data_IF_789142665726
#
_entry.id   IF_789142665726
#
_cell.length_a   1.000
_cell.length_b   1.000
_cell.length_c   1.000
_cell.angle_alpha   90.00
_cell.angle_beta   90.00
_cell.angle_gamma   90.00
#
_symmetry.space_group_name_H-M   'P 1'
#
loop_
_entity.id
_entity.type
_entity.pdbx_description
1 polymer ?
#
# COMPACT_ATOMS: atom_id res chain seq x y z
N UNK A 1 52.70 -6.31 9.33
CA UNK A 1 51.93 -6.10 7.77
C UNK A 1 50.57 -6.62 8.60
N UNK A 2 49.78 -5.43 8.08
CA UNK A 2 47.93 -5.94 8.15
C UNK A 2 47.60 -6.03 6.93
N UNK A 3 46.55 -7.01 6.27
CA UNK A 3 46.12 -7.83 5.21
C UNK A 3 44.79 -6.81 5.99
N UNK A 4 44.58 -5.59 4.50
CA UNK A 4 43.07 -4.99 4.54
C UNK A 4 42.65 -5.80 3.97
N UNK A 5 41.28 -6.57 4.05
CA UNK A 5 40.33 -7.41 3.62
C UNK A 5 39.16 -6.76 3.03
N UNK A 6 39.28 -6.72 1.09
CA UNK A 6 38.38 -6.01 0.77
C UNK A 6 37.29 -6.73 0.44
N UNK A 7 36.35 -6.27 1.08
CA UNK A 7 34.99 -6.97 0.81
C UNK A 7 34.46 -6.32 -0.70
N UNK A 8 34.31 -7.35 -1.23
CA UNK A 8 33.68 -6.93 -2.97
C UNK A 8 32.22 -7.01 -2.56
N UNK A 9 31.09 -6.00 -2.38
CA UNK A 9 29.60 -5.64 -2.44
C UNK A 9 29.43 -5.99 -3.75
N UNK A 10 29.07 -7.68 -3.88
CA UNK A 10 28.51 -7.75 -5.35
C UNK A 10 26.86 -6.96 -5.66
N UNK A 11 26.95 -6.01 -6.40
CA UNK A 11 25.67 -5.47 -6.39
C UNK A 11 24.86 -6.68 -7.28
N UNK A 12 23.47 -6.74 -6.83
CA UNK A 12 22.57 -7.36 -7.15
C UNK A 12 22.68 -6.97 -9.07
N UNK A 13 22.27 -7.96 -9.83
CA UNK A 13 21.82 -7.76 -11.13
C UNK A 13 20.60 -6.63 -11.39
N UNK A 14 20.62 -5.22 -12.08
CA UNK A 14 19.79 -4.34 -12.03
C UNK A 14 18.83 -4.76 -13.13
N UNK A 15 17.56 -5.56 -12.93
CA UNK A 15 16.80 -5.96 -13.71
C UNK A 15 16.38 -4.51 -14.52
N UNK A 16 16.47 -4.59 -16.00
CA UNK A 16 15.58 -3.34 -17.03
C UNK A 16 14.72 -3.50 -16.44
N UNK A 17 14.27 -1.78 -16.07
CA UNK A 17 13.14 -1.48 -15.88
C UNK A 17 12.53 -1.29 -16.76
N UNK A 18 10.94 -2.37 -16.73
CA UNK A 18 9.72 -2.45 -17.32
C UNK A 18 9.10 -1.59 -17.57
N UNK A 19 8.89 -0.92 -16.50
CA UNK A 19 7.56 0.36 -16.18
C UNK A 19 8.39 1.90 -16.26
N UNK A 20 7.70 3.26 -15.83
CA UNK A 20 8.12 4.26 -16.66
C UNK A 20 7.92 5.09 -15.46
N UNK A 21 8.17 5.95 -14.99
CA UNK A 21 8.10 7.34 -13.90
C UNK A 21 7.82 8.23 -14.22
N UNK A 22 6.15 8.51 -14.43
CA UNK A 22 5.38 9.97 -14.89
C UNK A 22 6.53 11.12 -14.52
N UNK A 23 6.61 11.20 -12.86
CA UNK A 23 7.51 12.20 -12.16
C UNK A 23 8.60 12.38 -13.12
N UNK A 24 9.74 11.08 -13.93
CA UNK A 24 10.72 11.50 -14.02
C UNK A 24 10.69 12.12 -15.43
N UNK A 25 9.09 11.85 -16.26
CA UNK A 25 9.33 12.71 -17.53
C UNK A 25 9.06 13.94 -17.78
N UNK A 26 9.74 14.71 -18.91
CA UNK A 26 8.66 15.91 -19.38
C UNK A 26 7.53 15.68 -20.03
N UNK A 27 7.17 16.93 -20.35
CA UNK A 27 5.46 16.38 -20.90
C UNK A 27 5.64 16.32 -22.37
N UNK A 28 6.42 16.03 -22.94
CA UNK A 28 6.83 16.11 -24.39
C UNK A 28 7.01 14.21 -24.32
N UNK A 29 7.90 13.87 -23.50
CA UNK A 29 8.14 12.37 -23.20
C UNK A 29 6.55 11.61 -22.63
N UNK A 30 6.18 12.45 -21.54
CA UNK A 30 4.71 12.03 -21.09
C UNK A 30 3.34 11.41 -22.51
N UNK A 31 3.77 12.81 -23.41
CA UNK A 31 2.27 12.33 -24.22
C UNK A 31 2.84 11.48 -25.75
N UNK A 32 4.08 10.53 -25.22
CA UNK A 32 4.52 9.54 -26.43
C UNK A 32 4.30 8.22 -25.35
N UNK A 33 4.08 8.25 -24.12
CA UNK A 33 3.79 7.03 -23.28
C UNK A 33 2.15 7.11 -22.55
N UNK A 34 1.50 8.31 -22.99
CA UNK A 34 0.06 8.17 -22.28
C UNK A 34 -0.49 7.73 -23.50
N UNK A 35 -0.74 6.40 -24.04
CA UNK A 35 -1.54 6.02 -25.10
C UNK A 35 -2.89 5.03 -24.65
N UNK A 36 -3.78 5.29 -25.35
CA UNK A 36 -4.83 4.31 -25.32
C UNK A 36 -5.02 2.43 -24.48
N UNK A 37 -3.66 2.48 -24.62
CA UNK A 37 -3.20 0.90 -24.01
C UNK A 37 -2.31 0.75 -23.20
N UNK A 38 -2.23 2.31 -22.80
CA UNK A 38 -1.27 2.37 -21.58
C UNK A 38 -2.06 2.29 -20.08
N UNK A 39 -1.24 1.30 -19.78
CA UNK A 39 -2.32 1.28 -18.11
C UNK A 39 -1.32 2.15 -17.17
N UNK A 40 -2.20 2.98 -16.53
CA UNK A 40 -1.61 4.03 -15.31
C UNK A 40 -1.69 3.37 -14.06
N UNK A 41 -0.38 3.00 -13.05
CA UNK A 41 -0.45 2.73 -11.98
C UNK A 41 -0.58 3.88 -11.31
N UNK A 42 -1.36 3.62 -10.00
CA UNK A 42 -1.35 5.34 -8.49
C UNK A 42 -1.05 4.73 -7.85
N UNK A 43 0.48 4.49 -6.94
CA UNK A 43 0.52 3.70 -5.94
C UNK A 43 -0.61 4.67 -4.37
N UNK A 44 -0.73 4.11 -3.32
CA UNK A 44 -1.33 4.38 -2.44
C UNK A 44 -1.06 4.11 -1.08
N UNK A 45 -0.21 5.04 -0.61
CA UNK A 45 0.22 4.86 0.86
C UNK A 45 0.37 5.97 1.81
N UNK A 46 -0.31 5.84 3.01
CA UNK A 46 -0.41 6.93 4.02
C UNK A 46 1.25 7.12 4.71
N UNK A 47 1.69 8.48 4.44
CA UNK A 47 2.84 9.25 5.22
C UNK A 47 2.53 9.97 6.39
N UNK A 48 1.41 9.83 6.74
CA UNK A 48 1.32 10.43 8.39
C UNK A 48 -0.19 9.93 8.84
N UNK A 49 -0.08 8.33 9.34
CA UNK A 49 -1.04 7.41 9.73
C UNK A 49 -0.35 6.97 10.99
N UNK A 50 -0.95 6.54 12.12
CA UNK A 50 -0.67 5.82 13.11
C UNK A 50 -0.68 4.15 12.75
N UNK A 51 0.32 3.67 13.33
CA UNK A 51 0.50 2.38 13.22
C UNK A 51 1.28 1.49 14.46
N UNK A 52 0.36 1.69 15.44
CA UNK A 52 1.42 1.54 16.89
C UNK A 52 2.71 1.86 17.13
N UNK A 53 3.14 1.21 18.85
CA UNK A 53 4.12 2.40 19.27
C UNK A 53 6.06 1.82 18.32
N UNK A 54 5.61 0.44 17.77
CA UNK A 54 7.05 0.24 16.91
C UNK A 54 7.27 0.54 15.84
N UNK A 55 5.81 1.29 14.70
CA UNK A 55 6.14 1.33 13.17
C UNK A 55 5.99 2.89 13.44
N UNK A 56 6.47 3.30 11.79
CA UNK A 56 6.56 5.19 11.66
C UNK A 56 5.28 4.97 11.64
N UNK A 57 4.88 6.24 11.29
CA UNK A 57 3.31 7.13 10.74
C UNK A 57 3.48 6.82 9.20
N UNK A 58 4.43 6.66 8.24
CA UNK A 58 4.90 6.67 6.76
C UNK A 58 5.19 4.90 6.69
N UNK A 59 4.44 4.47 7.14
CA UNK A 59 4.34 2.81 7.19
C UNK A 59 4.05 2.39 5.63
N UNK A 60 2.47 2.67 5.52
CA UNK A 60 2.16 2.08 4.53
C UNK A 60 2.67 2.64 2.91
N UNK A 61 3.23 4.05 3.22
CA UNK A 61 4.06 4.74 2.16
C UNK A 61 4.95 3.90 1.63
N UNK A 62 5.97 3.65 2.62
CA UNK A 62 7.31 2.73 2.42
C UNK A 62 6.31 1.44 1.58
N UNK A 63 5.33 0.98 2.33
CA UNK A 63 4.43 -0.57 1.70
C UNK A 63 4.54 -0.15 -0.19
N UNK A 64 3.83 1.39 -0.10
CA UNK A 64 3.31 1.52 -1.49
C UNK A 64 4.83 1.89 -2.58
N UNK A 65 5.49 2.76 -1.57
CA UNK A 65 7.03 2.56 -2.51
C UNK A 65 7.66 1.59 -2.61
N UNK A 66 7.31 0.44 -1.99
CA UNK A 66 8.54 -0.76 -2.19
C UNK A 66 7.00 -1.55 -3.32
N UNK A 67 6.05 -1.80 -3.19
CA UNK A 67 5.37 -2.18 -4.29
C UNK A 67 5.59 -1.99 -5.95
N UNK A 68 5.22 -0.16 -5.55
CA UNK A 68 5.47 0.56 -6.85
C UNK A 68 7.08 0.31 -7.46
N UNK A 69 8.08 -0.10 -6.65
CA UNK A 69 9.09 -0.64 -7.21
C UNK A 69 9.33 -1.99 -8.07
N UNK A 70 8.46 -2.56 -7.13
CA UNK A 70 8.53 -4.24 -7.74
C UNK A 70 7.96 -4.19 -8.77
N UNK A 71 6.62 -3.50 -9.15
CA UNK A 71 5.84 -3.40 -10.00
C UNK A 71 6.51 -2.62 -11.76
N UNK A 72 7.18 -1.57 -11.06
CA UNK A 72 7.97 -0.89 -12.41
C UNK A 72 9.16 -2.30 -12.44
N UNK A 73 9.79 -2.74 -11.69
CA UNK A 73 10.77 -3.73 -12.33
C UNK A 73 10.38 -4.92 -13.00
N UNK A 74 8.73 -5.01 -12.82
CA UNK A 74 7.75 -6.53 -14.26
C UNK A 74 6.69 -6.27 -14.81
N UNK A 75 6.33 -4.64 -14.80
CA UNK A 75 4.94 -4.60 -15.53
C UNK A 75 5.41 -3.72 -16.54
N UNK A 76 4.87 -3.90 -17.73
CA UNK A 76 5.22 -2.56 -18.61
C UNK A 76 3.92 -1.15 -17.98
N UNK A 77 4.02 -0.48 -17.30
CA UNK A 77 2.91 0.07 -17.25
C UNK A 77 3.65 1.75 -16.92
N UNK A 78 2.91 2.68 -16.85
CA UNK A 78 3.29 4.01 -16.52
C UNK A 78 2.44 3.93 -15.17
N UNK A 79 3.67 4.56 -14.19
CA UNK A 79 3.51 4.76 -12.88
C UNK A 79 3.19 6.28 -12.33
N UNK A 80 2.13 6.39 -12.20
CA UNK A 80 2.29 7.96 -11.17
C UNK A 80 2.69 8.24 -9.73
N UNK A 81 2.96 9.61 -9.50
CA UNK A 81 3.68 9.70 -8.30
C UNK A 81 2.57 9.47 -7.33
N UNK A 82 3.08 8.63 -5.96
CA UNK A 82 2.68 7.97 -4.93
C UNK A 82 1.91 9.45 -4.47
N UNK A 83 0.38 8.60 -4.22
CA UNK A 83 -0.79 9.49 -3.21
C UNK A 83 -0.28 9.45 -1.69
N UNK A 84 -0.22 10.03 -1.11
CA UNK A 84 0.34 9.99 0.51
C UNK A 84 -0.67 10.39 1.17
N UNK A 85 -1.56 10.60 1.10
CA UNK A 85 -2.96 11.11 1.36
C UNK A 85 -4.50 10.78 1.58
N UNK A 86 -5.05 10.03 2.20
CA UNK A 86 -6.45 9.78 1.99
C UNK A 86 -7.07 9.69 3.33
N UNK A 87 -8.18 9.01 3.61
CA UNK A 87 -9.37 8.56 3.66
C UNK A 87 -8.92 7.47 5.10
N UNK A 88 -8.56 7.76 6.08
CA UNK A 88 -8.17 6.84 7.45
C UNK A 88 -8.68 7.09 8.51
N UNK A 89 -10.09 7.39 8.88
CA UNK A 89 -11.08 7.81 9.66
C UNK A 89 -10.58 7.17 10.91
N UNK A 90 -10.43 6.00 10.75
CA UNK A 90 -10.51 4.89 12.19
C UNK A 90 -8.99 5.30 13.16
N UNK A 91 -8.16 6.25 12.95
CA UNK A 91 -6.49 6.33 13.35
C UNK A 91 -6.95 7.96 13.76
N UNK A 92 -7.65 8.63 13.70
CA UNK A 92 -7.80 10.24 14.10
C UNK A 92 -7.66 10.54 15.55
N UNK A 93 -7.60 9.29 16.76
CA UNK A 93 -7.25 9.69 17.84
C UNK A 93 -6.25 9.41 18.05
N UNK A 94 -5.66 8.97 17.56
CA UNK A 94 -3.84 8.94 17.47
C UNK A 94 -2.97 10.24 17.08
N UNK A 95 -2.04 10.98 18.13
CA UNK A 95 -1.41 11.82 17.31
C UNK A 95 -0.50 11.68 16.02
N UNK A 96 -0.72 12.82 15.18
CA UNK A 96 0.08 12.43 14.05
C UNK A 96 -0.87 11.73 12.46
N UNK A 97 -2.40 11.13 12.93
CA UNK A 97 -2.66 10.92 11.95
C UNK A 97 -3.59 12.08 11.74
N UNK A 98 -3.46 11.72 9.69
CA UNK A 98 -4.40 12.64 8.90
C UNK A 98 -5.38 11.90 8.21
N UNK A 99 -5.98 12.70 8.13
CA UNK A 99 -7.25 11.52 7.27
C UNK A 99 -8.29 13.00 6.41
N UNK A 100 -8.51 12.58 5.24
CA UNK A 100 -9.48 13.47 4.67
C UNK A 100 -10.57 12.79 4.17
N UNK A 101 -11.54 13.76 3.88
CA UNK A 101 -13.28 13.63 3.78
C UNK A 101 -12.84 12.32 3.08
N UNK A 102 -13.90 11.31 2.99
CA UNK A 102 -14.66 10.43 1.92
C UNK A 102 -14.73 11.18 0.50
N UNK A 103 -15.18 12.01 0.13
CA UNK A 103 -15.46 12.44 -0.77
C UNK A 103 -14.11 13.68 -1.70
N UNK A 104 -13.59 13.88 -0.67
CA UNK A 104 -11.96 14.37 -1.14
C UNK A 104 -10.70 13.54 -1.45
N UNK A 105 -11.12 12.01 -0.55
CA UNK A 105 -10.31 11.07 -1.14
C UNK A 105 -10.87 10.30 -2.43
N UNK A 106 -12.05 10.42 -3.13
CA UNK A 106 -13.17 9.73 -3.80
C UNK A 106 -12.70 10.82 -5.06
N UNK A 107 -13.02 11.90 -4.94
CA UNK A 107 -12.71 12.67 -5.87
C UNK A 107 -11.17 12.81 -6.24
N UNK A 108 -10.18 12.79 -5.59
CA UNK A 108 -9.19 13.12 -5.78
C UNK A 108 -8.20 11.94 -7.05
N UNK A 109 -8.71 10.56 -6.79
CA UNK A 109 -7.99 9.53 -7.60
C UNK A 109 -9.41 9.56 -9.18
N UNK A 110 -10.71 10.13 -8.69
CA UNK A 110 -11.34 10.77 -10.19
C UNK A 110 -10.92 11.74 -10.75
N UNK A 111 -9.91 12.54 -10.43
CA UNK A 111 -9.36 14.09 -11.39
C UNK A 111 -8.10 13.54 -11.72
N UNK A 112 -7.30 12.79 -10.97
CA UNK A 112 -6.46 12.41 -11.19
C UNK A 112 -6.43 11.78 -12.55
N UNK A 113 -7.32 10.64 -12.48
CA UNK A 113 -7.62 9.61 -13.81
C UNK A 113 -8.34 10.32 -14.95
N UNK A 114 -9.42 11.36 -14.81
CA UNK A 114 -9.96 12.47 -15.59
C UNK A 114 -8.73 13.33 -16.39
N UNK A 115 -7.59 14.05 -15.45
CA UNK A 115 -6.46 14.22 -16.07
C UNK A 115 -5.73 13.74 -16.76
N UNK A 116 -5.14 12.46 -16.88
CA UNK A 116 -4.39 11.77 -17.15
C UNK A 116 -5.31 11.25 -18.74
N UNK A 117 -6.11 10.74 -18.53
CA UNK A 117 -7.60 10.30 -19.67
C UNK A 117 -7.45 11.08 -20.73
N UNK A 118 -7.25 12.32 -20.64
CA UNK A 118 -7.47 13.40 -21.74
C UNK A 118 -6.30 13.24 -22.56
N UNK A 119 -4.59 12.80 -22.36
CA UNK A 119 -4.27 11.97 -23.25
C UNK A 119 -3.86 10.42 -23.51
N UNK A 120 -4.37 10.30 -23.69
CA UNK A 120 -4.83 8.56 -24.29
C UNK A 120 -5.41 7.44 -23.03
N UNK A 121 -5.00 7.14 -21.84
CA UNK A 121 -5.20 6.11 -21.29
C UNK A 121 -6.29 5.94 -20.86
N UNK A 122 -7.19 5.24 -21.11
CA UNK A 122 -8.05 4.62 -20.17
C UNK A 122 -8.29 3.41 -19.46
N UNK A 123 -7.33 3.16 -18.69
CA UNK A 123 -7.01 2.00 -17.90
C UNK A 123 -6.23 1.92 -16.22
N UNK A 124 -6.69 2.00 -15.14
CA UNK A 124 -5.99 2.85 -13.88
C UNK A 124 -5.93 2.34 -12.70
N UNK A 125 -4.83 2.03 -12.36
CA UNK A 125 -4.80 1.00 -11.01
C UNK A 125 -4.29 1.54 -10.28
N UNK A 126 -5.28 1.63 -8.73
CA UNK A 126 -4.32 1.72 -7.32
C UNK A 126 -3.64 0.88 -6.83
N UNK A 127 -2.70 1.39 -6.41
CA UNK A 127 -1.94 0.27 -6.03
C UNK A 127 -1.94 0.61 -4.30
N UNK A 128 -3.22 0.24 -3.70
CA UNK A 128 -3.87 0.56 -2.73
C UNK A 128 -2.63 -0.53 -1.32
N UNK A 129 -2.52 0.24 -0.72
CA UNK A 129 -1.67 -0.79 0.65
C UNK A 129 -2.88 -0.03 2.29
N UNK A 130 -3.97 -0.06 1.95
CA UNK A 130 -4.62 0.58 3.21
C UNK A 130 -6.21 -0.30 3.33
N UNK A 131 -6.27 -0.86 3.86
CA UNK A 131 -8.38 -0.99 4.32
C UNK A 131 -9.25 0.33 4.46
N UNK A 132 -8.69 1.44 5.06
CA UNK A 132 -9.81 2.59 4.87
C UNK A 132 -10.22 3.13 3.57
N UNK A 133 -9.20 2.84 2.91
CA UNK A 133 -8.91 3.48 1.31
C UNK A 133 -9.56 3.22 0.16
N UNK A 134 -10.20 1.74 0.72
CA UNK A 134 -11.00 0.62 -0.18
C UNK A 134 -11.71 1.33 -0.61
N UNK A 135 -12.72 2.02 0.42
CA UNK A 135 -14.31 2.63 0.42
C UNK A 135 -13.88 3.88 -0.77
N UNK A 136 -13.49 4.66 -0.51
CA UNK A 136 -13.36 5.33 -1.68
C UNK A 136 -12.58 4.98 -3.00
N UNK A 137 -11.86 4.25 -3.19
CA UNK A 137 -11.47 3.63 -4.17
C UNK A 137 -12.92 3.07 -5.00
N UNK A 138 -13.40 2.20 -4.62
CA UNK A 138 -14.66 1.41 -4.88
C UNK A 138 -15.46 2.69 -5.22
N UNK A 139 -16.13 3.63 -4.95
CA UNK A 139 -16.67 4.76 -5.24
C UNK A 139 -16.16 5.62 -6.44
N UNK A 140 -14.75 5.95 -6.04
CA UNK A 140 -14.21 6.18 -7.55
C UNK A 140 -14.57 5.18 -8.89
N UNK A 141 -14.28 4.20 -8.76
CA UNK A 141 -14.37 2.88 -9.60
C UNK A 141 -15.90 3.15 -10.06
N UNK A 142 -16.80 3.07 -9.37
CA UNK A 142 -17.95 3.57 -9.83
C UNK A 142 -17.83 4.68 -11.07
N UNK A 143 -17.87 5.80 -10.33
CA UNK A 143 -18.17 7.10 -11.11
C UNK A 143 -16.78 7.23 -12.40
N UNK A 144 -16.11 6.30 -12.70
CA UNK A 144 -14.48 6.77 -13.32
C UNK A 144 -15.11 5.32 -14.80
N UNK A 145 -15.78 4.66 -14.29
CA UNK A 145 -16.30 2.76 -15.14
C UNK A 145 -17.31 3.54 -15.73
N UNK A 146 -18.55 4.46 -15.27
CA UNK A 146 -19.83 4.82 -15.98
C UNK A 146 -19.13 5.94 -17.00
N UNK A 147 -17.64 6.77 -16.67
CA UNK A 147 -17.46 7.45 -18.05
C UNK A 147 -16.41 6.85 -18.88
N UNK A 148 -16.08 5.23 -18.84
CA UNK A 148 -15.28 4.76 -20.20
C UNK A 148 -14.27 4.71 -19.30
N UNK A 149 -13.69 5.05 -18.49
CA UNK A 149 -11.86 5.11 -17.52
C UNK A 149 -12.73 3.32 -16.61
N UNK A 150 -11.45 2.80 -17.31
CA UNK A 150 -11.40 1.16 -16.55
C UNK A 150 -10.49 1.69 -15.11
N UNK A 151 -11.46 1.60 -14.02
CA UNK A 151 -10.56 1.35 -12.83
C UNK A 151 -10.48 0.46 -11.88
N UNK A 152 -9.17 -0.39 -11.30
CA UNK A 152 -9.13 -1.16 -10.91
C UNK A 152 -7.92 -0.91 -9.49
N UNK A 153 -8.36 -1.35 -8.38
CA UNK A 153 -7.65 -1.19 -6.69
C UNK A 153 -7.08 -2.10 -6.33
N UNK A 154 -6.06 -2.55 -5.27
CA UNK A 154 -5.75 -3.49 -4.56
C UNK A 154 -6.66 -3.76 -3.73
N UNK A 155 -7.51 -5.10 -3.80
CA UNK A 155 -8.29 -5.48 -2.19
C UNK A 155 -7.11 -6.10 -1.59
N UNK A 156 -6.91 -4.99 -0.45
CA UNK A 156 -5.42 -5.57 0.58
C UNK A 156 -5.95 -6.93 1.67
N UNK A 157 -7.14 -6.81 1.46
CA UNK A 157 -7.83 -7.90 2.66
C UNK A 157 -7.80 -9.17 1.95
N UNK A 158 -7.96 -9.08 0.12
CA UNK A 158 -7.80 -10.63 -0.73
C UNK A 158 -6.34 -10.47 -1.11
N UNK A 159 -5.83 -9.87 -1.01
CA UNK A 159 -4.40 -9.81 -2.14
C UNK A 159 -3.28 -10.81 -1.35
N UNK A 160 -3.31 -11.18 0.10
CA UNK A 160 -2.32 -11.57 0.68
C UNK A 160 -3.02 -12.80 1.24
N UNK A 161 -4.56 -13.11 1.77
CA UNK A 161 -5.07 -13.69 2.45
C UNK A 161 -4.77 -15.22 2.86
N UNK A 162 -4.65 -15.78 1.65
CA UNK A 162 -4.35 -16.90 1.91
C UNK A 162 -3.00 -17.34 2.44
N UNK A 163 -1.59 -16.91 2.09
CA UNK A 163 -0.40 -16.44 2.82
C UNK A 163 -0.39 -16.06 4.12
N UNK A 164 -1.21 -14.98 4.43
CA UNK A 164 -1.46 -14.67 5.74
C UNK A 164 -2.04 -15.63 6.69
N UNK A 165 -3.13 -16.35 6.29
CA UNK A 165 -3.50 -17.22 6.78
C UNK A 165 -3.03 -18.07 7.17
N UNK A 166 -2.19 -18.84 6.52
CA UNK A 166 -0.38 -20.18 6.20
C UNK A 166 0.00 -19.47 7.29
N UNK A 167 0.64 -18.19 7.72
CA UNK A 167 1.29 -17.87 8.36
C UNK A 167 1.23 -17.02 10.21
N UNK A 168 -0.18 -16.96 9.96
CA UNK A 168 -0.22 -15.89 10.91
C UNK A 168 -0.48 -17.08 12.67
N UNK A 169 0.09 -16.73 13.82
CA UNK A 169 -0.40 -16.82 15.14
C UNK A 169 -1.03 -16.89 15.94
N UNK A 170 -1.59 -15.00 15.52
CA UNK A 170 -2.32 -14.23 16.54
C UNK A 170 -3.61 -14.53 16.29
N UNK A 171 -4.13 -14.54 17.48
CA UNK A 171 -5.79 -14.43 17.81
C UNK A 171 -6.64 -14.16 17.02
N UNK A 172 -5.96 -12.58 16.47
CA UNK A 172 -6.82 -11.34 15.64
C UNK A 172 -6.38 -10.48 15.40
N UNK A 173 -6.31 -9.69 14.51
CA UNK A 173 -5.91 -8.77 14.51
C UNK A 173 -6.02 -7.94 13.01
N UNK A 174 -5.88 -6.93 12.45
CA UNK A 174 -5.86 -6.51 11.47
C UNK A 174 -4.99 -4.75 11.12
N UNK A 175 -4.21 -4.37 12.21
CA UNK A 175 -3.57 -3.04 12.39
C UNK A 175 -2.34 -2.97 13.20
N UNK A 176 -1.21 -2.49 12.62
CA UNK A 176 0.03 -2.85 13.61
C UNK A 176 0.10 -3.95 14.20
N UNK A 177 -0.14 -5.36 13.59
CA UNK A 177 -0.61 -6.38 14.01
C UNK A 177 1.04 -7.19 13.40
N UNK A 178 0.72 -8.67 13.76
CA UNK A 178 2.19 -9.69 13.43
C UNK A 178 1.97 -9.54 11.85
N UNK A 179 0.83 -9.55 11.19
CA UNK A 179 1.04 -9.41 9.67
C UNK A 179 1.60 -8.09 9.35
N UNK A 180 1.30 -6.94 9.18
CA UNK A 180 2.12 -5.99 9.35
C UNK A 180 3.47 -5.63 9.77
N UNK A 181 3.66 -5.54 10.62
CA UNK A 181 4.94 -6.04 11.45
C UNK A 181 5.95 -6.76 10.40
N UNK A 182 5.78 -8.16 10.09
CA UNK A 182 6.07 -8.60 9.27
C UNK A 182 6.84 -8.36 8.24
N UNK A 183 5.49 -7.74 7.48
CA UNK A 183 5.74 -7.24 6.19
C UNK A 183 6.84 -6.22 5.98
N UNK A 184 6.97 -5.41 7.28
CA UNK A 184 8.07 -3.90 7.19
C UNK A 184 9.15 -5.26 7.95
N UNK A 185 9.22 -5.57 8.59
CA UNK A 185 10.69 -6.56 8.59
C UNK A 185 11.31 -7.26 7.48
N UNK A 186 10.69 -7.50 6.46
CA UNK A 186 11.15 -7.89 5.37
C UNK A 186 11.72 -6.35 4.51
N UNK A 187 10.55 -5.66 4.38
CA UNK A 187 10.87 -4.58 3.11
C UNK A 187 11.51 -3.55 3.97
N UNK A 188 11.46 -3.02 5.21
CA UNK A 188 12.60 -2.14 5.49
C UNK A 188 12.58 -2.30 7.11
N UNK A 189 13.95 -3.20 7.58
CA UNK A 189 13.58 -3.54 9.06
C UNK A 189 14.16 -2.36 10.13
N UNK A 190 15.01 -1.36 9.19
CA UNK A 190 15.41 -0.63 9.85
C UNK A 190 14.44 0.23 10.70
N UNK A 191 13.06 0.43 10.17
CA UNK A 191 11.95 1.34 9.88
C UNK A 191 11.24 0.73 11.59
N UNK A 192 11.49 -0.89 11.62
CA UNK A 192 11.07 -1.48 13.00
C UNK A 192 11.75 -1.48 13.93
N UNK A 193 11.15 -0.99 15.10
CA UNK A 193 11.41 -1.00 16.42
C UNK A 193 10.55 -2.38 17.01
N UNK A 194 11.40 -3.24 16.57
CA UNK A 194 10.54 -4.21 18.00
C UNK A 194 10.96 -4.54 19.09
N UNK A 195 11.49 -3.93 20.32
CA UNK A 195 11.36 -3.64 21.72
C UNK A 195 10.64 -2.55 21.54
N UNK A 196 9.39 -1.84 21.40
CA UNK A 196 8.16 -1.46 21.18
C UNK A 196 6.96 -2.27 20.77
N UNK A 197 7.03 -3.19 20.50
CA UNK A 197 6.22 -4.01 19.86
C UNK A 197 5.50 -5.01 21.33
N UNK A 198 4.17 -4.54 20.76
CA UNK A 198 2.98 -5.06 21.62
C UNK A 198 1.81 -6.19 21.31
N UNK A 199 0.95 -6.94 21.89
CA UNK A 199 0.27 -7.64 21.80
C UNK A 199 -0.78 -6.57 22.15
N UNK A 200 -1.84 -6.19 21.51
CA UNK A 200 -2.61 -5.09 21.70
C UNK A 200 -4.31 -5.57 21.07
N UNK A 201 -4.96 -6.53 21.83
CA UNK A 201 -5.94 -6.95 20.65
C UNK A 201 -7.22 -7.17 21.84
N UNK A 202 -8.65 -6.19 21.57
CA UNK A 202 -9.72 -6.39 22.20
C UNK A 202 -10.52 -6.79 21.54
N UNK A 203 -11.45 -8.22 21.10
CA UNK A 203 -12.55 -8.49 20.37
C UNK A 203 -13.06 -7.25 20.41
N UNK A 204 -14.10 -6.60 18.75
CA UNK A 204 -14.60 -6.15 18.98
C UNK A 204 -15.71 -6.43 17.52
N UNK A 205 -16.88 -6.03 17.87
CA UNK A 205 -18.18 -5.98 16.33
C UNK A 205 -17.94 -4.71 15.82
N UNK A 206 -17.44 -3.48 16.49
CA UNK A 206 -17.50 -2.49 15.80
C UNK A 206 -16.01 -2.01 15.47
N UNK A 207 -16.86 -1.18 14.16
CA UNK A 207 -15.28 -0.59 13.18
C UNK A 207 -14.17 0.39 14.03
N UNK A 208 -13.10 0.90 13.58
CA UNK A 208 -12.65 1.82 14.01
C UNK A 208 -11.44 1.59 15.33
N UNK A 209 -10.50 2.21 15.48
CA UNK A 209 -9.76 2.39 16.68
C UNK A 209 -10.18 3.18 17.74
N UNK A 210 -10.31 2.85 18.91
CA UNK A 210 -10.52 4.36 19.89
C UNK A 210 -9.46 4.19 20.69
N UNK A 211 -9.25 5.19 21.20
CA UNK A 211 -7.78 5.38 23.06
C UNK A 211 -8.69 5.33 24.36
N UNK A 212 -10.22 5.73 24.19
CA UNK A 212 -10.73 5.97 25.32
C UNK A 212 -11.79 4.07 25.44
N UNK A 213 -11.63 3.45 26.16
CA UNK A 213 -12.61 2.28 26.19
C UNK A 213 -13.79 2.97 26.46
N UNK A 214 -14.46 4.13 26.69
CA UNK A 214 -15.60 4.17 27.27
C UNK A 214 -16.33 4.36 25.76
N UNK A 215 -15.58 4.88 24.59
CA UNK A 215 -16.30 5.00 23.70
C UNK A 215 -16.76 3.47 22.39
N UNK A 216 -17.37 3.51 21.67
CA UNK A 216 -17.69 2.62 20.73
C UNK A 216 -16.45 2.64 19.85
N UNK A 217 -16.01 1.39 19.32
CA UNK A 217 -15.13 1.37 18.58
C UNK A 217 -14.45 -0.32 19.35
N UNK A 218 -13.27 -0.74 18.52
CA UNK A 218 -12.15 -1.33 19.18
C UNK A 218 -11.21 -0.54 20.00
N UNK A 219 -11.12 -1.06 21.21
CA UNK A 219 -9.97 -0.14 21.88
C UNK A 219 -8.50 -0.61 21.89
N UNK A 220 -8.08 0.49 21.38
CA UNK A 220 -6.31 0.05 21.86
C UNK A 220 -5.91 1.25 22.20
N UNK A 221 -5.09 0.99 23.27
CA UNK A 221 -4.67 1.97 24.08
C UNK A 221 -3.10 2.35 23.29
N UNK A 222 -2.47 1.27 22.61
CA UNK A 222 -1.41 1.63 21.79
C UNK A 222 -1.73 2.04 20.39
N UNK A 223 -2.51 1.81 19.82
CA UNK A 223 -3.04 1.81 18.19
C UNK A 223 -2.46 0.70 17.60
N UNK A 224 -2.13 -0.38 17.74
CA UNK A 224 -2.03 -1.57 17.13
C UNK A 224 -3.30 -2.57 17.26
N UNK A 225 -3.92 -3.18 16.95
CA UNK A 225 -4.63 -4.52 17.02
C UNK A 225 -4.58 -5.72 16.44
N UNK A 226 -4.05 -6.10 17.94
CA UNK A 226 -3.24 -7.80 17.03
C UNK A 226 -2.05 -7.79 18.11
N UNK A 227 -1.07 -8.97 17.80
CA UNK A 227 -0.39 -9.13 18.75
C UNK A 227 1.40 -8.74 17.58
N UNK A 228 1.70 -7.72 17.58
CA UNK A 228 2.91 -7.47 16.69
C UNK A 228 4.62 -7.93 17.11
N UNK A 229 4.36 -8.74 17.96
CA UNK A 229 5.26 -9.33 19.10
C UNK A 229 5.99 -10.79 18.75
N UNK A 230 4.60 -11.08 17.58
CA UNK A 230 4.75 -12.72 16.85
C UNK A 230 5.02 -12.30 14.91
N UNK A 231 5.60 -11.23 14.92
CA UNK A 231 5.65 -10.75 14.08
C UNK A 231 7.71 -11.49 13.43
N UNK A 232 7.37 -11.86 12.16
CA UNK A 232 8.80 -11.87 11.68
C UNK A 232 8.89 -11.79 10.13
N UNK A 233 10.35 -11.91 9.75
CA UNK A 233 10.94 -11.51 8.34
C UNK A 233 10.31 -12.25 7.28
N UNK A 234 10.28 -13.49 7.55
CA UNK A 234 10.24 -14.60 6.60
C UNK A 234 8.70 -14.86 6.57
N UNK A 235 7.33 -14.62 7.60
CA UNK A 235 6.20 -14.12 7.27
C UNK A 235 6.07 -12.92 6.38
N UNK A 236 6.61 -12.08 6.42
CA UNK A 236 6.68 -10.99 5.97
C UNK A 236 7.10 -10.79 4.06
N UNK A 237 8.37 -11.76 3.86
CA UNK A 237 8.37 -12.03 2.84
C UNK A 237 7.41 -13.36 2.01
N UNK A 238 6.69 -14.23 2.72
CA UNK A 238 5.69 -14.82 2.41
C UNK A 238 4.55 -14.25 1.47
N UNK A 239 3.76 -13.26 2.83
CA UNK A 239 2.71 -12.39 2.39
C UNK A 239 2.99 -10.83 1.27
N UNK A 240 4.16 -10.68 1.17
CA UNK A 240 4.68 -9.55 0.05
C UNK A 240 4.61 -10.29 -1.15
N UNK A 241 4.98 -11.29 -0.84
CA UNK A 241 5.11 -12.53 -2.20
C UNK A 241 3.38 -12.86 -3.34
N UNK A 242 2.97 -12.93 -1.76
CA UNK A 242 1.49 -13.11 -2.55
C UNK A 242 0.82 -12.03 -2.94
N UNK A 243 1.01 -10.95 -2.24
CA UNK A 243 0.30 -9.65 -2.54
C UNK A 243 0.85 -9.00 -3.87
N UNK A 244 2.16 -8.93 -4.43
CA UNK A 244 2.99 -8.69 -5.49
C UNK A 244 2.58 -9.53 -7.34
N UNK A 245 2.05 -11.10 -6.60
CA UNK A 245 1.61 -11.51 -7.48
C UNK A 245 0.16 -11.46 -7.58
N UNK A 246 -0.73 -10.91 -6.96
CA UNK A 246 -1.98 -10.63 -7.29
C UNK A 246 -2.07 -9.17 -7.61
N UNK A 247 -1.41 -8.03 -7.28
CA UNK A 247 -1.34 -6.93 -7.72
C UNK A 247 -0.39 -6.87 -9.51
N UNK A 248 0.17 -7.75 -10.00
CA UNK A 248 0.84 -8.48 -11.24
C UNK A 248 -0.09 -8.83 -12.11
N UNK A 249 -0.77 -9.61 -11.97
CA UNK A 249 -1.73 -10.59 -11.87
C UNK A 249 -3.01 -9.37 -12.48
N UNK A 250 -3.75 -8.75 -11.55
CA UNK A 250 -4.63 -7.35 -11.64
C UNK A 250 -4.78 -6.33 -12.47
N UNK A 251 -3.16 -6.20 -12.58
CA UNK A 251 -2.71 -5.37 -13.59
C UNK A 251 -3.07 -5.72 -15.07
N UNK A 252 -2.46 -7.25 -15.15
CA UNK A 252 -2.90 -7.54 -16.65
C UNK A 252 -4.22 -7.94 -16.86
N UNK A 253 -4.75 -8.61 -15.83
CA UNK A 253 -6.56 -8.91 -16.12
C UNK A 253 -7.04 -7.12 -16.41
N UNK A 254 -6.55 -6.18 -16.20
CA UNK A 254 -7.00 -5.09 -16.25
C UNK A 254 -6.55 -4.59 -17.94
N UNK A 255 -5.28 -4.61 -18.56
CA UNK A 255 -4.46 -4.70 -19.50
C UNK A 255 -5.65 -4.74 -20.50
N UNK A 256 -6.69 -6.61 -20.73
CA UNK A 256 -6.71 -7.68 -21.44
C UNK A 256 -8.12 -6.75 -21.47
N UNK A 257 -9.01 -6.10 -20.41
CA UNK A 257 -10.03 -5.32 -20.22
C UNK A 257 -10.35 -4.81 -21.31
N UNK A 258 -11.35 -4.73 -22.30
CA UNK A 258 -11.87 -3.80 -23.69
C UNK A 258 -12.05 -2.73 -23.25
#
# INVERSE_FOLDING_TARGET
MALASLAVSAAAPAFAQKGILLEDLTWIEAEKVLTPDTVVVIPLGAESKEHGPHLKLKNDFVMAEYFKRQVLARANVVVAPTVNYSFYPAFVEYPGTTTLRFETARDMFVDICRALSRHGPRRFYALNTGVSTMRPLEAAATVLNAEGIRFGYTNILEAGAAAEKAVSKQEGGTHADEIETSIMLYIDPASVDMSKAVKDYHPSEKSGLTRDPKKPGAYSASGAYGDATLATREKGEAVVQAILQTVLKDIEKLRQTP
#
